data_IF_102453667741
#
_entry.id   IF_102453667741
#
_cell.length_a   1.000
_cell.length_b   1.000
_cell.length_c   1.000
_cell.angle_alpha   90.00
_cell.angle_beta   90.00
_cell.angle_gamma   90.00
#
_symmetry.space_group_name_H-M   'P 1'
#
loop_
_entity.id
_entity.type
_entity.pdbx_description
1 polymer ?
#
# COMPACT_ATOMS: atom_id res chain seq x y z
N UNK A 1 28.44 -35.03 14.97
CA UNK A 1 27.35 -34.01 16.54
C UNK A 1 27.08 -32.87 15.94
N UNK A 2 26.08 -31.96 16.49
CA UNK A 2 25.06 -30.25 16.11
C UNK A 2 24.99 -30.30 14.92
N UNK A 3 23.73 -30.34 15.09
CA UNK A 3 22.47 -29.79 13.40
C UNK A 3 22.37 -28.13 13.15
N UNK A 4 22.09 -28.00 12.09
CA UNK A 4 21.71 -26.87 11.46
C UNK A 4 19.88 -26.49 11.01
N UNK A 5 19.26 -26.59 12.20
CA UNK A 5 17.75 -26.21 11.70
C UNK A 5 17.40 -24.76 10.99
N UNK A 6 17.25 -24.75 9.51
CA UNK A 6 16.42 -23.72 9.06
C UNK A 6 14.82 -24.06 9.27
N UNK A 7 14.40 -24.11 10.28
CA UNK A 7 13.16 -24.09 10.60
C UNK A 7 12.34 -22.87 9.87
N UNK A 8 11.62 -22.57 8.99
CA UNK A 8 10.70 -21.81 8.31
C UNK A 8 9.56 -22.16 8.95
N UNK A 9 9.57 -20.98 9.45
CA UNK A 9 7.64 -21.20 10.00
C UNK A 9 6.89 -19.58 9.75
N UNK A 10 6.10 -19.86 9.12
CA UNK A 10 4.79 -18.48 8.81
C UNK A 10 4.33 -18.66 10.28
N UNK A 11 4.92 -17.34 10.86
CA UNK A 11 3.79 -17.12 12.39
C UNK A 11 2.68 -16.51 11.99
N UNK A 12 1.64 -17.51 11.96
CA UNK A 12 -0.30 -16.97 11.55
C UNK A 12 -0.62 -16.25 12.87
N UNK A 13 -0.08 -16.27 13.85
CA UNK A 13 -0.79 -15.18 14.89
C UNK A 13 -0.33 -13.77 15.28
N UNK A 14 0.12 -13.14 13.96
CA UNK A 14 -0.69 -11.62 14.30
C UNK A 14 -0.79 -10.90 12.63
N UNK A 15 -2.21 -11.26 12.11
CA UNK A 15 -2.53 -10.24 11.21
C UNK A 15 -2.70 -9.01 12.13
N UNK A 16 -2.04 -8.13 12.36
CA UNK A 16 -2.20 -6.87 12.27
C UNK A 16 -3.28 -6.18 10.93
N UNK A 17 -4.20 -6.43 11.82
CA UNK A 17 -5.43 -5.75 10.55
C UNK A 17 -4.92 -4.25 10.00
N UNK A 18 -4.65 -4.18 9.88
CA UNK A 18 -3.70 -2.39 9.34
C UNK A 18 -5.49 -1.91 8.22
N UNK A 19 -5.20 -0.38 9.16
CA UNK A 19 -7.05 0.17 8.51
C UNK A 19 -6.34 1.83 7.91
N UNK A 20 -7.00 1.86 7.14
CA UNK A 20 -6.95 2.72 6.88
C UNK A 20 -7.45 4.05 7.44
N UNK A 21 -6.25 5.22 7.20
CA UNK A 21 -6.72 6.37 8.24
C UNK A 21 -6.30 7.35 8.24
N UNK A 22 -5.45 7.89 6.90
CA UNK A 22 -5.63 9.36 6.29
C UNK A 22 -5.50 9.53 4.76
N UNK A 23 -6.27 10.64 4.64
CA UNK A 23 -6.45 10.58 3.29
C UNK A 23 -5.84 12.10 2.89
N UNK A 24 -5.72 11.65 1.50
CA UNK A 24 -5.68 13.34 0.39
C UNK A 24 -6.15 12.83 -1.23
N UNK A 25 -7.37 14.13 -1.08
CA UNK A 25 -7.74 14.11 -2.60
C UNK A 25 -9.56 13.27 -1.57
N UNK A 26 -10.19 13.02 -2.62
CA UNK A 26 -11.77 12.65 -2.55
C UNK A 26 -12.25 11.21 -2.15
N UNK A 27 -11.31 10.53 -1.11
CA UNK A 27 -11.56 9.07 -0.66
C UNK A 27 -12.60 9.31 0.30
N UNK A 28 -13.50 8.33 0.42
CA UNK A 28 -14.29 8.34 1.66
C UNK A 28 -13.54 6.18 2.27
N UNK A 29 -13.14 6.63 3.92
CA UNK A 29 -12.71 5.24 4.49
C UNK A 29 -14.57 4.97 4.99
N UNK A 30 -14.56 3.52 4.75
CA UNK A 30 -15.75 3.05 5.61
C UNK A 30 -15.38 1.82 5.86
N UNK A 31 -16.27 0.90 6.72
CA UNK A 31 -16.14 -0.30 7.39
C UNK A 31 -15.27 -0.49 8.01
N UNK A 32 -15.05 0.35 9.20
CA UNK A 32 -13.86 0.81 10.10
C UNK A 32 -12.75 1.50 9.62
N UNK A 33 -12.43 1.74 8.55
CA UNK A 33 -10.92 1.99 8.24
C UNK A 33 -10.73 0.57 7.04
N UNK A 34 -11.77 -0.04 6.49
CA UNK A 34 -11.37 -1.61 5.74
C UNK A 34 -11.30 -1.34 4.41
N UNK A 35 -12.42 -0.50 4.10
CA UNK A 35 -12.79 -0.03 2.63
C UNK A 35 -12.41 1.29 2.10
N UNK A 36 -11.78 1.85 0.83
CA UNK A 36 -11.41 3.42 0.41
C UNK A 36 -12.53 3.17 -0.56
N UNK A 37 -13.36 4.24 -1.13
CA UNK A 37 -14.23 4.53 -2.21
C UNK A 37 -13.14 5.58 -2.72
N UNK A 38 -13.32 5.83 -3.65
CA UNK A 38 -12.42 7.00 -4.75
C UNK A 38 -14.03 7.41 -5.47
N UNK A 39 -14.06 8.81 -5.16
CA UNK A 39 -14.95 9.23 -6.09
C UNK A 39 -14.51 10.02 -7.08
N UNK A 40 -14.89 9.64 -8.31
CA UNK A 40 -14.31 9.82 -9.77
C UNK A 40 -13.89 11.40 -9.91
N UNK A 41 -14.66 12.42 -9.42
CA UNK A 41 -14.67 13.85 -9.39
C UNK A 41 -13.08 14.34 -9.50
N UNK A 42 -12.27 13.33 -8.52
CA UNK A 42 -10.40 14.10 -8.45
C UNK A 42 -9.47 12.86 -9.65
N UNK A 43 -8.62 13.31 -10.15
CA UNK A 43 -7.60 12.52 -10.56
C UNK A 43 -7.45 11.53 -10.17
N UNK A 44 -6.58 12.29 -8.76
CA UNK A 44 -5.20 11.36 -8.18
C UNK A 44 -6.05 11.13 -6.58
N UNK A 45 -5.83 10.12 -5.75
CA UNK A 45 -6.25 10.46 -4.22
C UNK A 45 -5.33 9.27 -3.65
N UNK A 46 -4.84 9.41 -2.39
CA UNK A 46 -3.83 8.89 -1.96
C UNK A 46 -4.81 8.54 -0.20
N UNK A 47 -4.53 7.00 -0.14
CA UNK A 47 -4.62 6.54 1.40
C UNK A 47 -3.52 6.14 1.94
N UNK A 48 -3.48 6.47 3.29
CA UNK A 48 -2.68 5.59 4.06
C UNK A 48 -2.95 5.07 5.27
N UNK A 49 -1.75 3.63 5.56
CA UNK A 49 -2.99 2.93 6.67
C UNK A 49 -2.16 3.31 7.94
N UNK A 50 -2.55 2.86 9.15
CA UNK A 50 -2.50 3.39 10.83
C UNK A 50 -0.74 3.37 11.19
N UNK A 51 -0.63 2.10 10.61
CA UNK A 51 0.44 1.52 11.19
C UNK A 51 1.93 2.23 10.54
N UNK A 52 2.94 1.76 11.01
CA UNK A 52 4.35 1.94 10.79
C UNK A 52 4.72 0.62 11.29
N UNK A 53 5.85 0.44 10.24
CA UNK A 53 6.83 -0.81 9.87
C UNK A 53 8.32 -0.07 10.36
N UNK A 54 8.91 -0.61 11.05
CA UNK A 54 10.01 -0.39 11.38
C UNK A 54 11.09 -1.58 10.61
N UNK A 55 10.64 -2.63 11.04
CA UNK A 55 11.31 -3.87 10.80
C UNK A 55 10.77 -5.31 10.66
N UNK A 56 11.35 -6.57 10.77
CA UNK A 56 10.94 -7.81 10.35
C UNK A 56 9.75 -7.81 8.83
N UNK A 57 9.21 -8.91 8.58
CA UNK A 57 8.21 -9.13 7.16
C UNK A 57 6.57 -8.87 7.66
N UNK A 58 6.18 -8.29 6.91
CA UNK A 58 4.94 -7.59 7.04
C UNK A 58 4.35 -8.42 5.55
N UNK A 59 3.14 -8.57 5.81
CA UNK A 59 2.47 -9.10 4.75
C UNK A 59 0.82 -8.51 4.51
N UNK A 60 0.91 -8.15 3.59
CA UNK A 60 -0.38 -7.15 3.01
C UNK A 60 -1.33 -7.90 2.19
N UNK A 61 -2.73 -7.79 1.96
CA UNK A 61 -3.91 -8.08 1.02
C UNK A 61 -4.65 -7.31 0.96
N UNK A 62 -4.82 -6.86 -0.51
CA UNK A 62 -5.62 -5.83 -0.83
C UNK A 62 -6.81 -6.67 -1.71
N UNK A 63 -8.62 -6.33 -1.73
CA UNK A 63 -9.07 -6.76 -3.02
C UNK A 63 -9.61 -5.50 -3.73
N UNK A 64 -9.73 -5.67 -5.11
CA UNK A 64 -10.42 -4.84 -5.67
C UNK A 64 -11.65 -5.31 -6.10
N UNK A 65 -12.96 -4.78 -5.37
CA UNK A 65 -14.33 -5.30 -5.92
C UNK A 65 -14.56 -4.11 -7.13
N UNK A 66 -14.15 -2.97 -7.57
CA UNK A 66 -14.53 -2.87 -8.60
C UNK A 66 -13.12 -1.57 -8.86
N UNK A 67 -12.77 -1.27 -10.26
CA UNK A 67 -11.47 -0.59 -11.01
C UNK A 67 -12.27 -0.69 -12.24
N UNK A 68 -12.71 0.38 -12.73
CA UNK A 68 -13.00 0.45 -14.23
C UNK A 68 -11.67 0.13 -15.02
N UNK A 69 -11.49 -0.40 -16.23
CA UNK A 69 -11.12 -1.05 -16.94
C UNK A 69 -9.63 0.03 -17.57
N UNK A 70 -9.87 1.53 -17.42
CA UNK A 70 -8.86 2.69 -18.44
C UNK A 70 -8.28 3.12 -16.70
N UNK A 71 -8.68 2.72 -15.50
CA UNK A 71 -8.26 3.23 -14.12
C UNK A 71 -7.42 2.22 -13.45
N UNK A 72 -6.43 2.67 -12.48
CA UNK A 72 -5.15 2.38 -12.26
C UNK A 72 -5.13 2.32 -10.41
N UNK A 73 -4.40 1.71 -9.63
CA UNK A 73 -4.65 1.88 -8.39
C UNK A 73 -3.11 1.53 -8.08
N UNK A 74 -2.56 2.53 -7.22
CA UNK A 74 -1.11 2.38 -6.75
C UNK A 74 -1.26 1.34 -5.16
N UNK A 75 -0.55 0.43 -4.85
CA UNK A 75 -0.05 -0.29 -3.97
C UNK A 75 1.45 -0.18 -3.58
N UNK A 76 1.62 0.62 -2.53
CA UNK A 76 2.84 0.97 -1.71
C UNK A 76 3.17 0.69 -0.87
N UNK A 77 4.70 1.38 -0.35
CA UNK A 77 5.15 1.69 0.74
C UNK A 77 5.79 2.96 0.66
N UNK A 78 5.95 4.06 1.81
CA UNK A 78 6.04 5.28 1.98
C UNK A 78 7.17 5.69 2.92
N UNK A 79 7.74 6.28 3.56
CA UNK A 79 8.59 7.01 4.49
C UNK A 79 7.62 7.57 5.36
N UNK A 80 7.55 7.47 6.46
CA UNK A 80 6.90 7.88 7.61
C UNK A 80 6.75 9.47 7.44
N UNK A 81 7.79 10.26 7.23
CA UNK A 81 8.38 11.70 7.30
C UNK A 81 7.35 12.40 6.00
N UNK A 82 7.27 11.46 4.89
CA UNK A 82 6.35 11.50 3.74
C UNK A 82 5.02 12.27 3.83
N UNK A 83 5.16 13.36 3.37
CA UNK A 83 3.58 14.07 3.46
C UNK A 83 2.46 13.06 2.80
N UNK A 84 1.20 13.13 2.86
CA UNK A 84 0.61 12.54 2.27
C UNK A 84 0.06 13.43 1.08
N UNK A 85 0.40 13.08 -0.28
CA UNK A 85 -0.42 13.40 -1.51
C UNK A 85 -1.22 12.71 -2.15
N UNK A 86 -1.94 13.82 -2.84
CA UNK A 86 -2.67 12.62 -3.80
C UNK A 86 -1.81 11.65 -5.13
N UNK A 87 -0.43 12.30 -5.46
CA UNK A 87 0.49 11.81 -6.49
C UNK A 87 1.50 11.14 -5.39
N UNK A 88 1.31 10.69 -4.44
CA UNK A 88 2.04 9.76 -3.40
C UNK A 88 3.54 9.31 -4.16
N UNK A 89 2.98 8.05 -5.28
CA UNK A 89 3.46 7.44 -5.86
C UNK A 89 4.89 8.12 -6.45
N UNK A 90 4.82 9.41 -7.11
CA UNK A 90 5.70 10.37 -7.32
C UNK A 90 6.83 10.72 -6.18
N UNK A 91 7.33 9.94 -4.88
CA UNK A 91 7.66 11.02 -3.74
C UNK A 91 8.50 9.91 -4.19
N UNK A 92 10.07 10.21 -3.05
CA UNK A 92 11.19 9.73 -3.53
C UNK A 92 11.13 8.36 -2.63
N UNK A 93 11.00 8.38 -1.36
CA UNK A 93 11.07 7.20 -0.31
C UNK A 93 9.71 6.56 -1.00
N UNK A 94 8.96 6.42 -2.19
CA UNK A 94 8.17 5.42 -2.21
C UNK A 94 8.48 4.07 -3.10
N UNK A 95 8.13 3.31 -3.00
CA UNK A 95 7.93 2.13 -3.71
C UNK A 95 6.70 1.18 -3.56
N UNK A 96 6.38 0.60 -4.97
CA UNK A 96 4.88 -0.50 -4.82
C UNK A 96 4.86 -0.79 -6.61
N UNK A 97 3.42 -0.75 -7.03
CA UNK A 97 3.57 -1.42 -7.82
C UNK A 97 1.94 -0.58 -8.16
N UNK A 98 1.40 -0.63 -9.34
CA UNK A 98 0.52 0.07 -10.32
C UNK A 98 0.12 -0.68 -11.40
N UNK A 99 -1.09 -0.49 -11.69
CA UNK A 99 -1.90 -1.24 -12.79
C UNK A 99 -1.25 -2.73 -13.18
N UNK A 100 -1.04 -2.87 -14.64
CA UNK A 100 -0.89 -3.80 -15.00
C UNK A 100 0.56 -4.44 -15.42
N UNK A 101 1.94 -3.13 -14.96
CA UNK A 101 3.13 -3.72 -15.26
C UNK A 101 3.81 -2.43 -14.71
N UNK A 102 4.01 -1.45 -14.15
CA UNK A 102 4.26 -0.23 -13.67
C UNK A 102 5.18 -0.46 -12.11
N UNK A 103 6.01 -0.02 -12.16
CA UNK A 103 6.60 -0.45 -10.66
C UNK A 103 7.51 0.76 -10.51
N UNK A 104 7.32 1.09 -9.22
CA UNK A 104 7.95 2.59 -8.24
C UNK A 104 8.73 2.54 -7.81
N UNK A 105 10.33 2.79 -8.16
CA UNK A 105 11.18 2.92 -7.15
C UNK A 105 11.71 3.82 -7.41
N UNK A 106 12.02 4.46 -6.03
CA UNK A 106 12.45 5.95 -5.30
C UNK A 106 11.33 6.87 -6.04
N UNK A 107 10.16 6.45 -6.00
CA UNK A 107 9.42 7.66 -6.94
C UNK A 107 9.19 7.42 -7.89
N UNK A 108 9.94 6.61 -8.69
CA UNK A 108 10.57 6.70 -10.60
C UNK A 108 9.66 5.65 -10.60
N UNK A 109 8.90 6.00 -11.86
CA UNK A 109 7.86 4.94 -12.98
C UNK A 109 9.03 4.18 -13.51
N UNK A 110 9.25 2.68 -13.73
CA UNK A 110 9.95 1.81 -14.18
C UNK A 110 8.68 0.87 -15.18
N UNK A 111 9.21 0.43 -16.17
CA UNK A 111 7.90 -0.73 -17.09
C UNK A 111 8.96 -1.78 -16.97
N UNK A 112 8.44 -2.48 -16.61
CA UNK A 112 8.68 -4.04 -17.16
C UNK A 112 8.22 -4.95 -17.64
#
# INVERSE_FOLDING_TARGET
MATLIHKISINENSLIIDVFDRTDGNIRIEDNGRVIIHDQSVHDSAARGRCEYSSGQHRFRFKIEQLDGNKWAFFGIVSKNAAIQRQSYYTLTTYGWAGRNQVYLNGVQNIG
#
